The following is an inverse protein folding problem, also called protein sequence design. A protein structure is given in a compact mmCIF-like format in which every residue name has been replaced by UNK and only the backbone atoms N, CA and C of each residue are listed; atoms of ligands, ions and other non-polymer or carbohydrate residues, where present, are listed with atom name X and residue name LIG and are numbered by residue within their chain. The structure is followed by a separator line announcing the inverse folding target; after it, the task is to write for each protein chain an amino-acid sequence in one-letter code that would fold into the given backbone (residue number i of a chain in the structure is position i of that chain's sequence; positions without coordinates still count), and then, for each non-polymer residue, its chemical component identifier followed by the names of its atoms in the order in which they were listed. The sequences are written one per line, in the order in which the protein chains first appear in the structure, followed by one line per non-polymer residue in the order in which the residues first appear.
data_IF_065055016900
#
_entry.id   IF_065055016900
#
_cell.length_a   1.000
_cell.length_b   1.000
_cell.length_c   1.000
_cell.angle_alpha   90.00
_cell.angle_beta   90.00
_cell.angle_gamma   90.00
#
_symmetry.space_group_name_H-M   'P 1'
#
loop_
_entity.id
_entity.type
_entity.pdbx_description
1 polymer ?
#
# COMPACT_ATOMS: atom_id res chain seq x y z
N UNK A 1 -66.51 -8.16 39.65
CA UNK A 1 -65.39 -6.77 40.29
C UNK A 1 -64.58 -7.74 40.77
N UNK A 2 -63.66 -7.71 39.99
CA UNK A 2 -62.75 -6.70 39.00
C UNK A 2 -62.13 -7.66 37.77
N UNK A 3 -62.23 -7.97 36.24
CA UNK A 3 -61.46 -7.32 35.31
C UNK A 3 -59.77 -7.47 35.74
N UNK A 4 -59.45 -7.87 34.32
CA UNK A 4 -59.21 -7.76 33.04
C UNK A 4 -57.50 -7.95 32.71
N UNK A 5 -57.62 -8.79 31.29
CA UNK A 5 -56.61 -8.62 30.04
C UNK A 5 -54.99 -8.48 30.28
N UNK A 6 -54.49 -9.48 29.66
CA UNK A 6 -53.15 -9.57 29.10
C UNK A 6 -52.36 -8.57 29.12
N UNK A 7 -50.63 -9.03 29.39
CA UNK A 7 -49.95 -8.24 28.88
C UNK A 7 -49.33 -9.21 28.27
N UNK A 8 -49.20 -9.79 27.11
CA UNK A 8 -48.28 -9.83 26.08
C UNK A 8 -47.53 -9.39 25.53
N UNK A 9 -45.97 -8.72 25.90
CA UNK A 9 -45.14 -8.20 25.77
C UNK A 9 -44.06 -9.02 25.42
N UNK A 10 -43.61 -9.75 24.54
CA UNK A 10 -42.85 -10.45 23.69
C UNK A 10 -42.30 -10.02 22.41
N UNK A 11 -41.89 -8.25 22.37
CA UNK A 11 -41.45 -7.47 21.28
C UNK A 11 -40.19 -6.84 21.64
N UNK A 12 -39.62 -6.31 20.86
CA UNK A 12 -38.35 -5.58 20.54
C UNK A 12 -36.90 -6.41 21.49
N UNK A 13 -36.36 -7.61 20.99
CA UNK A 13 -34.95 -7.49 20.81
C UNK A 13 -35.04 -6.98 19.89
N UNK A 14 -34.33 -6.00 18.79
CA UNK A 14 -34.14 -5.80 17.46
C UNK A 14 -33.26 -6.90 17.48
N UNK A 15 -33.99 -7.41 15.81
CA UNK A 15 -33.83 -8.61 15.17
C UNK A 15 -32.19 -7.82 14.36
N UNK A 16 -31.54 -8.71 14.66
CA UNK A 16 -30.00 -8.19 13.70
C UNK A 16 -29.93 -8.66 12.45
N UNK A 17 -30.51 -7.46 12.08
CA UNK A 17 -31.06 -7.39 10.86
C UNK A 17 -29.27 -7.73 9.78
N UNK A 18 -29.33 -8.60 9.15
CA UNK A 18 -28.12 -8.68 8.63
C UNK A 18 -27.50 -8.29 7.09
N UNK A 19 -28.88 -7.14 7.08
CA UNK A 19 -28.32 -6.32 5.99
C UNK A 19 -27.06 -5.75 5.99
N UNK A 20 -26.41 -5.34 5.07
CA UNK A 20 -25.12 -4.67 5.41
C UNK A 20 -25.41 -2.66 5.28
N UNK A 21 -25.40 -2.25 6.76
CA UNK A 21 -25.91 -1.05 6.86
C UNK A 21 -24.93 -0.36 6.50
N UNK A 22 -25.49 0.78 5.00
CA UNK A 22 -24.80 1.65 4.27
C UNK A 22 -23.41 2.76 4.52
N UNK A 23 -22.32 1.81 4.27
CA UNK A 23 -21.35 2.22 4.56
C UNK A 23 -21.44 3.92 5.20
N UNK A 24 -21.04 4.23 6.28
CA UNK A 24 -20.88 6.13 6.55
C UNK A 24 -19.95 7.03 5.61
N UNK A 25 -19.85 7.84 5.62
CA UNK A 25 -19.47 8.96 4.32
C UNK A 25 -18.18 8.79 4.91
N UNK A 26 -17.86 8.94 6.11
CA UNK A 26 -16.48 8.18 6.53
C UNK A 26 -15.93 7.12 6.56
N UNK A 27 -16.59 6.34 6.34
CA UNK A 27 -15.98 4.66 6.04
C UNK A 27 -15.76 4.42 4.38
N UNK A 28 -16.74 5.38 3.49
CA UNK A 28 -16.39 5.37 2.35
C UNK A 28 -15.17 6.22 1.48
N UNK A 29 -14.86 7.46 2.36
CA UNK A 29 -13.76 8.13 2.33
C UNK A 29 -12.95 7.86 2.80
N UNK A 30 -12.51 6.93 4.03
CA UNK A 30 -11.30 5.90 4.68
C UNK A 30 -10.76 4.46 3.37
N UNK A 31 -12.10 4.05 3.49
CA UNK A 31 -11.72 2.87 2.01
C UNK A 31 -11.27 3.78 0.67
N UNK A 32 -11.96 4.64 0.37
CA UNK A 32 -10.99 5.58 -1.02
C UNK A 32 -9.24 5.71 -1.07
N UNK A 33 -9.15 6.35 0.19
CA UNK A 33 -7.83 7.17 0.78
C UNK A 33 -7.31 5.77 0.90
N UNK A 34 -7.72 4.45 1.17
CA UNK A 34 -6.93 3.56 1.69
C UNK A 34 -6.36 2.74 0.07
N UNK A 35 -7.42 2.62 -0.83
CA UNK A 35 -7.38 2.12 -1.95
C UNK A 35 -6.23 3.02 -2.77
N UNK A 36 -6.40 4.66 -2.58
CA UNK A 36 -5.74 5.35 -3.56
C UNK A 36 -3.87 5.34 -2.96
N UNK A 37 -3.82 5.01 -1.63
CA UNK A 37 -2.62 4.95 -1.03
C UNK A 37 -1.89 3.60 -1.79
N UNK A 38 -2.79 2.49 -1.88
CA UNK A 38 -2.22 1.07 -2.52
C UNK A 38 -1.93 1.39 -3.94
N UNK A 39 -2.77 2.08 -4.35
CA UNK A 39 -1.69 2.31 -5.68
C UNK A 39 -0.57 3.26 -6.24
N UNK A 40 -0.11 4.00 -5.58
CA UNK A 40 0.75 4.80 -5.07
C UNK A 40 1.74 3.91 -4.83
N UNK A 41 1.75 3.18 -3.85
CA UNK A 41 2.72 2.38 -2.91
C UNK A 41 3.07 1.63 -4.30
N UNK A 42 2.43 0.89 -5.32
CA UNK A 42 2.53 0.17 -6.55
C UNK A 42 3.07 0.54 -7.51
N UNK A 43 2.52 1.87 -7.63
CA UNK A 43 3.58 2.99 -9.06
C UNK A 43 4.93 3.23 -8.36
N UNK A 44 4.74 3.36 -7.07
CA UNK A 44 6.50 3.82 -6.43
C UNK A 44 7.25 2.71 -7.04
N UNK A 45 6.49 1.44 -6.66
CA UNK A 45 7.16 0.05 -6.77
C UNK A 45 7.73 -0.42 -8.03
N UNK A 46 7.14 0.29 -9.25
CA UNK A 46 7.30 0.05 -10.10
C UNK A 46 8.49 1.10 -10.99
N UNK A 47 8.32 2.45 -10.10
CA UNK A 47 9.43 3.37 -10.95
C UNK A 47 10.81 3.26 -10.09
N UNK A 48 10.77 2.10 -8.66
CA UNK A 48 12.10 1.91 -8.29
C UNK A 48 12.91 1.02 -8.73
N UNK A 49 11.53 -0.09 -9.62
CA UNK A 49 12.45 -1.05 -10.41
C UNK A 49 12.89 -0.79 -11.35
N UNK A 50 12.21 0.26 -12.39
CA UNK A 50 12.85 0.87 -13.27
C UNK A 50 13.95 1.78 -13.06
N UNK A 51 13.75 2.25 -12.39
CA UNK A 51 15.29 3.43 -11.68
C UNK A 51 16.36 2.44 -11.36
N UNK A 52 16.37 1.20 -11.01
CA UNK A 52 17.10 0.55 -10.45
C UNK A 52 17.40 -0.13 -11.72
N UNK A 53 16.66 -0.54 -12.98
CA UNK A 53 17.46 -0.92 -14.22
C UNK A 53 18.14 -0.18 -14.73
N UNK A 54 17.75 1.35 -15.14
CA UNK A 54 18.40 2.23 -15.19
C UNK A 54 19.89 2.53 -14.82
N UNK A 55 19.89 2.50 -13.38
CA UNK A 55 21.15 2.68 -13.03
C UNK A 55 21.95 1.65 -12.99
N UNK A 56 21.47 -0.03 -13.51
CA UNK A 56 22.48 -0.82 -13.15
C UNK A 56 22.91 -1.12 -15.19
N UNK A 57 21.88 -0.57 -16.32
CA UNK A 57 22.56 -0.21 -17.72
C UNK A 57 23.78 0.83 -17.73
N UNK A 58 23.77 1.60 -16.78
CA UNK A 58 24.53 3.04 -17.11
C UNK A 58 25.69 2.83 -15.93
N UNK A 59 25.91 1.72 -15.44
CA UNK A 59 27.36 1.24 -14.79
C UNK A 59 27.83 -0.25 -16.06
N UNK A 60 26.86 -0.27 -16.43
CA UNK A 60 27.42 -1.58 -17.72
C UNK A 60 28.04 -1.05 -18.20
N UNK A 61 27.62 0.30 -19.07
CA UNK A 61 27.58 1.20 -20.10
C UNK A 61 28.93 2.07 -19.84
N UNK A 62 29.23 2.79 -18.41
CA UNK A 62 30.14 3.45 -18.21
C UNK A 62 31.25 2.39 -17.79
N UNK A 63 31.11 1.32 -17.79
CA UNK A 63 32.23 0.26 -16.94
C UNK A 63 33.06 0.08 -18.71
N UNK A 64 32.27 -0.38 -19.81
CA UNK A 64 32.45 -0.54 -21.15
C UNK A 64 33.08 0.50 -21.69
N UNK A 65 32.92 1.64 -21.27
CA UNK A 65 33.41 3.19 -21.87
C UNK A 65 35.22 2.75 -21.09
N UNK A 66 35.02 2.51 -19.85
CA UNK A 66 36.11 2.71 -18.72
C UNK A 66 37.35 1.69 -19.53
N UNK A 67 37.13 0.23 -19.77
CA UNK A 67 37.45 -0.71 -19.67
C UNK A 67 38.01 -0.85 -22.00
N UNK A 68 36.97 -0.52 -22.30
CA UNK A 68 37.16 -0.92 -23.69
C UNK A 68 37.54 0.58 -24.96
N UNK A 69 36.99 1.87 -24.08
CA UNK A 69 36.99 3.19 -25.13
C UNK A 69 38.24 3.96 -24.67
N UNK A 70 38.38 3.85 -23.32
CA UNK A 70 39.33 4.86 -23.12
C UNK A 70 40.48 4.66 -23.27
N UNK A 71 41.38 3.45 -23.12
CA UNK A 71 41.98 2.82 -23.68
C UNK A 71 42.43 2.99 -25.57
N UNK A 72 41.67 2.52 -26.05
CA UNK A 72 41.48 3.10 -27.15
C UNK A 72 42.10 4.29 -27.59
N UNK A 73 41.13 5.07 -26.79
CA UNK A 73 41.12 6.72 -27.27
C UNK A 73 42.05 7.36 -26.76
N UNK A 74 42.91 6.97 -26.00
CA UNK A 74 44.26 6.98 -25.07
C UNK A 74 43.87 8.07 -24.00
N UNK A 75 42.38 8.68 -23.94
CA UNK A 75 41.47 8.89 -22.71
C UNK A 75 41.69 9.08 -21.71
N UNK A 76 41.88 9.83 -20.44
CA UNK A 76 42.03 9.51 -18.59
C UNK A 76 40.47 9.15 -18.84
N UNK A 77 40.63 7.68 -17.97
CA UNK A 77 38.49 7.20 -16.99
C UNK A 77 38.55 8.61 -16.27
N UNK A 78 37.16 8.41 -16.31
CA UNK A 78 36.82 9.30 -15.18
C UNK A 78 36.86 8.36 -13.74
N UNK A 79 36.03 9.41 -13.04
CA UNK A 79 36.43 9.02 -11.79
C UNK A 79 36.03 7.89 -11.16
N UNK A 80 36.12 7.04 -10.08
CA UNK A 80 35.02 6.28 -9.80
C UNK A 80 33.84 6.44 -9.40
N UNK A 81 32.45 6.06 -9.54
CA UNK A 81 31.13 6.40 -9.57
C UNK A 81 30.35 5.38 -8.48
N UNK A 82 30.65 5.66 -6.90
CA UNK A 82 29.92 4.15 -6.62
C UNK A 82 28.40 4.52 -6.46
N UNK A 83 27.78 3.05 -6.17
CA UNK A 83 26.15 3.58 -5.97
C UNK A 83 26.02 4.27 -4.74
N UNK A 84 25.01 4.91 -4.41
CA UNK A 84 24.36 5.37 -3.68
C UNK A 84 24.02 4.30 -2.48
N UNK A 85 23.82 4.32 -1.43
CA UNK A 85 23.62 3.34 -0.21
C UNK A 85 21.64 2.87 -0.65
N UNK A 86 21.29 1.56 -0.71
CA UNK A 86 20.14 1.91 -1.16
C UNK A 86 19.01 1.47 0.37
N UNK A 87 18.12 2.42 0.16
CA UNK A 87 17.27 2.90 0.57
C UNK A 87 16.10 1.80 1.05
N UNK A 88 15.47 1.56 2.26
CA UNK A 88 14.59 0.72 2.57
C UNK A 88 13.31 1.26 2.48
N UNK A 89 12.30 1.11 1.33
CA UNK A 89 11.23 1.31 0.64
C UNK A 89 9.84 1.14 1.48
N UNK A 90 9.01 1.65 2.08
CA UNK A 90 8.67 0.92 3.34
C UNK A 90 7.25 0.25 2.35
N UNK A 91 7.22 -0.93 3.33
CA UNK A 91 6.41 -1.46 2.95
C UNK A 91 4.98 -1.47 3.18
N UNK A 92 3.69 -1.36 2.28
CA UNK A 92 2.17 -1.18 2.79
C UNK A 92 1.69 -2.58 3.08
N UNK A 93 1.86 -2.19 4.90
CA UNK A 93 0.85 -3.65 5.37
C UNK A 93 0.08 -3.35 5.99
N UNK A 94 -1.28 -3.88 5.07
CA UNK A 94 -2.56 -3.77 4.94
C UNK A 94 -3.58 -4.72 6.49
N UNK A 95 -2.53 -4.58 7.64
CA UNK A 95 -3.12 -5.70 8.68
C UNK A 95 -4.15 -5.03 9.78
N UNK A 96 -4.76 -4.05 9.26
CA UNK A 96 -6.57 -3.38 10.11
C UNK A 96 -7.25 -3.92 10.18
N UNK A 97 -7.24 -5.62 9.74
CA UNK A 97 -8.77 -6.18 9.57
C UNK A 97 -8.98 -6.38 10.57
N UNK A 98 -8.88 -6.56 11.82
CA UNK A 98 -9.40 -7.18 13.66
C UNK A 98 -10.09 -6.50 14.03
N UNK A 99 -11.67 -6.41 14.19
CA UNK A 99 -12.03 -7.47 14.77
C UNK A 99 -13.55 -7.20 14.61
N UNK A 100 -14.73 -8.24 14.53
CA UNK A 100 -16.09 -7.43 14.91
C UNK A 100 -16.15 -7.18 16.59
N UNK A 101 -16.77 -5.69 16.73
CA UNK A 101 -17.34 -5.71 18.39
C UNK A 101 -18.19 -6.71 18.24
N UNK A 102 -17.93 -8.22 19.04
CA UNK A 102 -19.08 -8.16 20.22
C UNK A 102 -19.47 -7.86 21.34
N UNK A 103 -20.81 -7.43 20.95
CA UNK A 103 -21.31 -6.15 22.52
C UNK A 103 -21.37 -7.29 23.74
N UNK A 104 -21.36 -7.35 24.67
CA UNK A 104 -21.34 -7.95 26.42
C UNK A 104 -22.81 -7.23 26.76
#
# INVERSE_FOLDING_TARGET
THDSVAYQSSANIPHFDPRPTKKSKVEKDVSKTKKDMAKLFETMSIQNTMLSYLMQEHQIFRTWLVNEFCPAMHVTPPPENPAPPAQEIPKFDSSDDSSPNVPQ
#
